data_IF_033509747374
#
_entry.id   IF_033509747374
#
_cell.length_a   1.000
_cell.length_b   1.000
_cell.length_c   1.000
_cell.angle_alpha   90.00
_cell.angle_beta   90.00
_cell.angle_gamma   90.00
#
_symmetry.space_group_name_H-M   'P 1'
#
loop_
_entity.id
_entity.type
_entity.pdbx_description
1 polymer ?
#
# COMPACT_ATOMS: atom_id res chain seq x y z
N UNK A 1 9.18 8.63 -17.46
CA UNK A 1 9.23 9.18 -16.05
C UNK A 1 9.77 8.23 -14.77
N UNK A 2 10.63 8.96 -14.39
CA UNK A 2 11.26 8.30 -13.07
C UNK A 2 10.03 9.20 -12.06
N UNK A 3 8.91 8.16 -11.81
CA UNK A 3 8.28 8.99 -10.48
C UNK A 3 8.52 8.52 -9.03
N UNK A 4 9.67 7.64 -8.88
CA UNK A 4 10.32 7.72 -7.51
C UNK A 4 11.90 8.29 -7.85
N UNK A 5 12.45 9.09 -6.87
CA UNK A 5 13.11 10.03 -6.63
C UNK A 5 13.89 9.35 -5.26
N UNK A 6 14.98 8.67 -5.49
CA UNK A 6 15.45 7.94 -4.08
C UNK A 6 16.05 9.29 -3.06
N UNK A 7 16.55 10.16 -3.12
CA UNK A 7 16.91 11.51 -2.06
C UNK A 7 15.31 12.09 -1.63
N UNK A 8 14.48 12.03 -2.42
CA UNK A 8 13.09 12.71 -1.66
C UNK A 8 12.55 11.61 -0.88
N UNK A 9 12.37 10.79 -1.30
CA UNK A 9 12.08 8.83 -0.54
C UNK A 9 13.02 8.91 1.04
N UNK A 10 13.87 9.03 0.98
CA UNK A 10 15.24 9.06 2.13
C UNK A 10 14.02 10.00 3.10
N UNK A 11 14.05 10.93 2.77
CA UNK A 11 12.54 12.09 3.59
C UNK A 11 11.79 11.74 4.06
N UNK A 12 11.21 10.62 4.14
CA UNK A 12 10.20 10.07 4.36
C UNK A 12 10.57 9.47 6.23
N UNK A 13 9.54 10.02 6.69
CA UNK A 13 9.67 9.32 8.10
C UNK A 13 9.33 7.70 8.56
N UNK A 14 10.51 7.56 9.31
CA UNK A 14 10.76 5.93 9.28
C UNK A 14 9.79 5.33 10.51
N UNK A 15 9.09 6.62 11.13
CA UNK A 15 8.70 5.87 12.38
C UNK A 15 7.26 6.46 12.42
N UNK A 16 7.04 6.49 10.97
CA UNK A 16 5.75 6.65 10.40
C UNK A 16 4.97 5.52 10.46
N UNK A 17 3.96 4.95 10.70
CA UNK A 17 3.66 3.53 10.43
C UNK A 17 2.54 3.95 8.71
N UNK A 18 3.00 2.47 7.60
CA UNK A 18 2.69 2.90 6.46
C UNK A 18 1.48 1.76 6.25
N UNK A 19 0.58 2.16 5.47
CA UNK A 19 -0.33 0.80 5.05
C UNK A 19 -0.37 1.00 3.30
N UNK A 20 0.25 0.25 2.46
CA UNK A 20 -0.18 0.01 1.10
C UNK A 20 -1.00 -0.95 0.62
N UNK A 21 -2.26 -0.85 0.18
CA UNK A 21 -2.91 -1.66 -0.68
C UNK A 21 -3.37 -1.82 -2.11
N UNK A 22 -3.66 -2.40 -2.66
CA UNK A 22 -4.09 -2.31 -4.48
C UNK A 22 -4.65 -3.82 -4.17
N UNK A 23 -5.18 -3.40 -5.45
CA UNK A 23 -6.06 -4.72 -6.26
C UNK A 23 -4.85 -5.95 -6.78
N UNK A 24 -5.33 -6.68 -7.30
CA UNK A 24 -4.35 -7.85 -8.14
C UNK A 24 -4.53 -7.76 -9.57
N UNK A 25 -5.34 -7.19 -9.92
CA UNK A 25 -5.99 -7.02 -11.07
C UNK A 25 -6.05 -5.68 -11.97
N UNK A 26 -5.53 -4.62 -10.82
CA UNK A 26 -5.52 -3.43 -11.67
C UNK A 26 -3.77 -2.86 -12.41
N UNK A 27 -4.42 -2.70 -13.95
CA UNK A 27 -3.37 -2.33 -14.75
C UNK A 27 -2.53 -1.10 -14.76
N UNK A 28 -3.15 -0.38 -13.91
CA UNK A 28 -2.19 0.85 -13.17
C UNK A 28 -1.19 0.20 -12.66
N UNK A 29 -1.12 -0.45 -11.68
CA UNK A 29 -0.10 -0.88 -10.71
C UNK A 29 0.49 -2.01 -10.99
N UNK A 30 0.81 -1.92 -12.65
CA UNK A 30 1.16 -3.45 -13.18
C UNK A 30 1.00 -4.76 -12.76
N UNK A 31 -0.98 -5.11 -12.47
CA UNK A 31 -0.94 -6.30 -11.60
C UNK A 31 -0.43 -6.51 -10.02
N UNK A 32 -0.41 -6.07 -9.44
CA UNK A 32 0.20 -5.66 -8.38
C UNK A 32 1.84 -5.56 -7.74
N UNK A 33 2.35 -5.62 -9.39
CA UNK A 33 4.16 -5.62 -9.41
C UNK A 33 4.31 -4.15 -8.43
N UNK A 34 3.73 -3.17 -9.62
CA UNK A 34 4.11 -1.74 -8.73
C UNK A 34 4.25 -1.21 -7.48
N UNK A 35 2.80 -1.60 -6.99
CA UNK A 35 2.60 -1.61 -5.31
C UNK A 35 3.58 -2.35 -4.40
N UNK A 36 3.72 -3.67 -4.93
CA UNK A 36 4.93 -5.05 -4.53
C UNK A 36 6.18 -4.09 -4.44
N UNK A 37 6.83 -3.44 -5.58
CA UNK A 37 8.01 -2.72 -5.33
C UNK A 37 8.25 -1.51 -4.83
N UNK A 38 7.02 -0.73 -4.12
CA UNK A 38 6.80 0.52 -3.30
C UNK A 38 7.86 0.08 -1.54
N UNK A 39 6.59 -1.00 -1.65
CA UNK A 39 6.41 -1.92 -0.32
C UNK A 39 7.62 -2.66 -0.09
N UNK A 40 9.06 -3.14 -1.03
CA UNK A 40 10.29 -3.19 -1.18
C UNK A 40 10.90 -2.17 -0.49
N UNK A 41 11.09 -0.77 -1.49
CA UNK A 41 11.66 0.15 -1.73
C UNK A 41 11.38 0.56 0.07
N UNK A 42 10.35 0.75 0.68
CA UNK A 42 9.75 1.20 1.94
C UNK A 42 10.93 0.44 3.15
N UNK A 43 10.85 -0.80 2.69
CA UNK A 43 11.65 -2.05 3.65
C UNK A 43 13.63 -1.70 3.31
N UNK A 44 13.24 -1.32 2.42
CA UNK A 44 14.87 -1.17 2.27
C UNK A 44 15.51 0.73 3.00
N UNK A 45 14.07 1.53 3.08
CA UNK A 45 14.24 2.48 3.65
C UNK A 45 14.32 2.19 5.25
N UNK A 46 13.79 1.46 5.78
CA UNK A 46 14.21 1.18 7.10
C UNK A 46 12.27 1.62 8.01
N UNK A 47 11.33 1.67 6.97
CA UNK A 47 10.34 2.02 7.31
C UNK A 47 10.07 0.90 8.21
N UNK A 48 9.70 0.49 9.65
CA UNK A 48 9.30 -1.07 10.23
C UNK A 48 8.23 -1.39 10.43
N UNK A 49 7.14 -0.20 10.36
CA UNK A 49 5.56 0.03 10.32
C UNK A 49 5.05 -0.11 9.04
N UNK A 50 5.29 -1.37 8.41
CA UNK A 50 4.69 -1.61 6.90
C UNK A 50 3.93 -2.67 6.55
N UNK A 51 2.80 -2.70 6.54
CA UNK A 51 1.75 -3.59 6.19
C UNK A 51 1.31 -3.26 4.49
N UNK A 52 1.09 -4.44 4.05
CA UNK A 52 0.49 -4.28 2.40
C UNK A 52 -0.39 -5.65 1.85
N UNK A 53 -1.65 -5.19 1.63
CA UNK A 53 -2.16 -5.92 0.81
C UNK A 53 -2.61 -5.93 -0.47
N UNK A 54 -2.61 -6.96 -1.13
CA UNK A 54 -2.95 -7.30 -2.65
C UNK A 54 -4.50 -8.16 -2.45
N UNK A 55 -5.19 -7.48 -2.90
CA UNK A 55 -6.99 -7.97 -2.91
C UNK A 55 -6.74 -8.79 -4.43
N UNK A 56 -7.13 -10.21 -4.20
CA UNK A 56 -6.97 -10.77 -5.49
C UNK A 56 -8.46 -10.29 -6.22
N UNK A 57 -8.53 -10.45 -7.78
CA UNK A 57 -9.26 -9.81 -8.96
C UNK A 57 -10.00 -9.08 -8.75
N UNK A 58 -9.65 -7.93 -8.07
CA UNK A 58 -9.95 -6.47 -7.66
C UNK A 58 -9.12 -5.36 -8.53
N UNK A 59 -9.81 -4.20 -9.19
CA UNK A 59 -8.65 -3.54 -10.14
C UNK A 59 -8.60 -2.25 -8.92
N UNK A 60 -8.86 -0.78 -9.90
CA UNK A 60 -7.94 -0.21 -9.37
C UNK A 60 -8.66 0.70 -7.98
N UNK A 61 -10.00 0.91 -7.98
CA UNK A 61 -10.67 1.17 -7.05
C UNK A 61 -10.94 0.48 -5.87
N UNK A 62 -10.49 -0.02 -5.20
CA UNK A 62 -10.68 -1.50 -4.32
C UNK A 62 -11.95 -0.80 -3.24
N UNK A 63 -11.88 0.46 -2.99
CA UNK A 63 -12.91 0.65 -2.00
C UNK A 63 -14.31 0.65 -2.73
N UNK A 64 -14.42 0.83 -4.01
CA UNK A 64 -15.80 0.83 -4.87
C UNK A 64 -16.20 -0.68 -5.32
N UNK A 65 -14.82 -1.51 -5.53
CA UNK A 65 -15.50 -3.02 -5.57
C UNK A 65 -16.39 -3.59 -4.91
N UNK A 66 -16.13 -4.93 -5.30
CA UNK A 66 -17.15 -5.94 -5.10
C UNK A 66 -17.18 -6.16 -3.85
N UNK A 67 -15.83 -6.66 -3.26
CA UNK A 67 -15.29 -6.72 -2.26
C UNK A 67 -15.19 -5.31 -1.01
N UNK A 68 -15.37 -4.46 -1.67
CA UNK A 68 -15.29 -3.26 -0.76
C UNK A 68 -15.66 -3.19 0.74
N UNK A 69 -16.31 -4.38 1.63
CA UNK A 69 -16.24 -4.60 2.85
C UNK A 69 -15.47 -5.05 3.44
N UNK A 70 -14.73 -6.30 2.80
CA UNK A 70 -13.25 -6.72 3.22
C UNK A 70 -12.24 -5.71 3.15
N UNK A 71 -11.69 -4.48 2.68
CA UNK A 71 -11.40 -3.79 2.26
C UNK A 71 -11.22 -2.40 3.41
N UNK A 72 -12.53 -2.47 3.74
CA UNK A 72 -13.11 -1.26 4.48
C UNK A 72 -12.40 -1.77 6.04
N UNK A 73 -12.80 -2.90 6.19
CA UNK A 73 -12.69 -3.74 7.44
C UNK A 73 -11.20 -4.23 7.68
N UNK A 74 -10.10 -4.08 6.40
CA UNK A 74 -8.89 -3.89 6.78
C UNK A 74 -8.04 -2.91 7.17
N UNK A 75 -8.83 -1.42 6.45
CA UNK A 75 -8.51 -0.75 7.03
C UNK A 75 -8.94 -0.17 8.12
N UNK A 76 -9.92 -0.27 8.25
CA UNK A 76 -10.02 -0.05 9.71
C UNK A 76 -9.86 -0.57 11.03
N UNK A 77 -9.36 -1.75 10.74
CA UNK A 77 -8.15 -2.63 11.47
C UNK A 77 -6.98 -1.79 11.69
N UNK A 78 -6.09 -1.49 10.44
CA UNK A 78 -4.81 -0.99 10.47
C UNK A 78 -4.99 0.19 11.39
N UNK A 79 -6.26 1.30 10.80
CA UNK A 79 -6.32 2.30 11.52
C UNK A 79 -6.54 2.31 12.77
N UNK A 80 -7.25 1.45 13.78
CA UNK A 80 -7.03 1.31 14.92
C UNK A 80 -6.55 0.77 15.87
N UNK A 81 -5.54 -0.07 14.94
CA UNK A 81 -4.39 -0.52 15.51
C UNK A 81 -3.25 0.81 15.95
N UNK A 82 -3.26 1.82 15.02
CA UNK A 82 -2.24 2.90 15.07
C UNK A 82 -2.89 3.86 15.54
N UNK A 83 -3.99 4.39 15.50
CA UNK A 83 -4.90 5.63 16.00
C UNK A 83 -5.55 5.64 17.62
N UNK A 84 -5.40 4.29 17.89
CA UNK A 84 -5.87 4.08 19.45
C UNK A 84 -5.64 4.45 20.63
#
# INVERSE_FOLDING_TARGET
KRIHIHQEMEKIRKDLPVYVFAGSADPVGDMGESPTALAVAYRHLEIKDLETVLYPDARHETLNETNRDEVQESLLSWLLLHCG
#
